data_IF_915146979476
#
_entry.id   IF_915146979476
#
_cell.length_a   1.000
_cell.length_b   1.000
_cell.length_c   1.000
_cell.angle_alpha   90.00
_cell.angle_beta   90.00
_cell.angle_gamma   90.00
#
_symmetry.space_group_name_H-M   'P 1'
#
loop_
_entity.id
_entity.type
_entity.pdbx_description
1 polymer ?
#
# COMPACT_ATOMS: atom_id res chain seq x y z
N UNK A 1 13.61 32.55 -0.85
CA UNK A 1 13.99 30.86 -1.57
C UNK A 1 12.39 30.15 -1.14
N UNK A 2 11.60 30.18 -2.35
CA UNK A 2 10.37 29.95 -1.69
C UNK A 2 10.17 28.72 -2.54
N UNK A 3 10.15 27.11 -1.92
CA UNK A 3 9.44 25.85 -2.23
C UNK A 3 8.36 25.75 -2.52
N UNK A 4 7.60 26.53 -3.31
CA UNK A 4 6.18 26.08 -3.68
C UNK A 4 6.11 26.43 -4.97
N UNK A 5 6.02 26.18 -5.99
CA UNK A 5 5.93 26.70 -7.01
C UNK A 5 5.72 25.07 -8.27
N UNK A 6 4.12 25.35 -8.46
CA UNK A 6 3.45 24.71 -9.49
C UNK A 6 2.68 22.75 -9.15
N UNK A 7 1.62 23.25 -9.49
CA UNK A 7 0.73 22.49 -10.53
C UNK A 7 0.52 21.24 -10.26
N UNK A 8 -0.42 20.51 -9.83
CA UNK A 8 -0.88 19.04 -10.42
C UNK A 8 -1.78 18.63 -8.59
N UNK A 9 -3.11 18.86 -8.74
CA UNK A 9 -4.27 18.90 -7.59
C UNK A 9 -3.78 17.57 -8.23
N UNK A 10 -4.06 16.42 -6.82
CA UNK A 10 -4.16 15.32 -6.55
C UNK A 10 -6.09 14.61 -7.11
N UNK A 11 -6.89 15.90 -7.44
CA UNK A 11 -8.26 15.71 -7.54
C UNK A 11 -8.30 17.00 -8.21
N UNK A 12 -8.05 16.41 -10.05
CA UNK A 12 -8.81 17.14 -11.01
C UNK A 12 -9.09 16.64 -12.09
N UNK A 13 -10.13 17.13 -12.76
CA UNK A 13 -10.80 16.38 -13.53
C UNK A 13 -10.19 16.15 -15.27
N UNK A 14 -9.37 15.52 -15.98
CA UNK A 14 -8.93 15.22 -17.28
C UNK A 14 -9.20 14.31 -17.66
N UNK A 15 -10.56 13.76 -17.98
CA UNK A 15 -10.89 12.67 -19.00
C UNK A 15 -10.22 13.32 -20.18
N UNK A 16 -9.19 11.94 -21.29
CA UNK A 16 -9.25 11.92 -22.43
C UNK A 16 -8.20 13.29 -22.31
N UNK A 17 -6.68 12.43 -22.30
CA UNK A 17 -5.60 12.96 -22.99
C UNK A 17 -4.69 11.44 -22.46
N UNK A 18 -3.72 10.65 -23.71
CA UNK A 18 -3.01 9.84 -23.72
C UNK A 18 -1.58 10.39 -23.56
N UNK A 19 -1.32 10.20 -22.40
CA UNK A 19 -0.11 10.19 -22.00
C UNK A 19 0.48 8.88 -20.93
N UNK A 20 1.85 8.58 -21.29
CA UNK A 20 2.45 7.44 -21.16
C UNK A 20 2.27 7.25 -19.20
N UNK A 21 2.32 6.34 -19.04
CA UNK A 21 3.10 5.63 -17.86
C UNK A 21 2.73 6.12 -16.58
N UNK A 22 1.90 5.90 -15.75
CA UNK A 22 1.88 6.09 -13.56
C UNK A 22 1.86 7.31 -13.30
N UNK A 23 0.80 8.15 -13.70
CA UNK A 23 1.07 9.75 -13.13
C UNK A 23 -0.03 9.86 -12.02
N UNK A 24 -0.05 8.69 -11.06
CA UNK A 24 -0.52 8.90 -9.86
C UNK A 24 0.35 8.78 -8.36
N UNK A 25 0.11 9.60 -7.68
CA UNK A 25 1.52 9.77 -6.66
C UNK A 25 1.61 8.28 -5.68
N UNK A 26 0.09 7.45 -5.60
CA UNK A 26 0.81 6.32 -5.17
C UNK A 26 1.53 5.06 -6.11
N UNK A 27 1.33 5.19 -7.86
CA UNK A 27 2.09 4.60 -8.16
C UNK A 27 3.58 4.88 -8.40
N UNK A 28 3.88 6.20 -8.17
CA UNK A 28 5.23 7.05 -8.05
C UNK A 28 5.90 6.26 -6.82
N UNK A 29 5.22 6.25 -5.87
CA UNK A 29 5.25 5.80 -3.96
C UNK A 29 5.78 4.63 -3.97
N UNK A 30 4.85 3.63 -5.13
CA UNK A 30 4.61 2.17 -4.80
C UNK A 30 6.58 1.56 -5.78
N UNK A 31 6.74 2.56 -6.59
CA UNK A 31 7.70 2.27 -7.35
C UNK A 31 9.33 3.08 -6.96
N UNK A 32 9.05 4.26 -5.78
CA UNK A 32 10.23 4.43 -5.31
C UNK A 32 10.74 3.05 -3.86
N UNK A 33 9.17 2.61 -3.60
CA UNK A 33 9.64 1.51 -2.28
C UNK A 33 10.09 0.50 -3.16
N UNK A 34 9.51 0.06 -4.04
CA UNK A 34 10.17 -0.81 -4.94
C UNK A 34 11.34 -1.14 -5.38
N UNK A 35 12.22 0.41 -6.02
CA UNK A 35 13.29 0.41 -6.18
C UNK A 35 14.06 0.59 -5.42
N UNK A 36 13.83 0.95 -3.99
CA UNK A 36 14.56 0.88 -2.49
C UNK A 36 15.81 2.59 -2.73
N UNK A 37 15.38 3.30 -3.82
CA UNK A 37 16.17 4.18 -3.86
C UNK A 37 15.85 5.86 -3.48
N UNK A 38 14.30 5.76 -2.78
CA UNK A 38 14.20 6.71 -1.92
C UNK A 38 12.88 6.60 -1.37
N UNK A 39 13.20 6.30 -0.05
CA UNK A 39 12.29 5.60 0.86
C UNK A 39 11.65 6.24 1.93
N UNK A 40 10.65 7.06 1.26
CA UNK A 40 9.75 7.92 2.46
C UNK A 40 9.22 6.88 3.80
N UNK A 41 8.94 6.04 3.48
CA UNK A 41 8.82 4.86 4.84
C UNK A 41 10.55 4.23 5.38
N UNK A 42 11.26 5.42 5.50
CA UNK A 42 12.68 4.93 5.57
C UNK A 42 12.66 4.37 7.13
N UNK A 43 11.84 2.88 7.95
CA UNK A 43 12.90 2.28 8.70
C UNK A 43 13.28 0.86 8.70
N UNK A 44 14.39 0.84 7.91
CA UNK A 44 15.26 -0.21 8.47
C UNK A 44 15.23 -1.52 7.75
N UNK A 45 13.80 -1.92 7.32
CA UNK A 45 13.55 -3.51 7.13
C UNK A 45 12.43 -3.41 6.51
N UNK A 46 12.25 -4.65 5.59
CA UNK A 46 10.80 -4.83 4.66
C UNK A 46 10.03 -3.98 4.92
N UNK A 47 9.50 -3.21 3.99
CA UNK A 47 8.31 -2.22 3.88
C UNK A 47 7.29 -2.91 4.20
N UNK A 48 6.70 -2.78 4.59
CA UNK A 48 5.13 -3.17 5.62
C UNK A 48 4.49 -1.78 5.09
N UNK A 49 3.37 -2.30 4.30
CA UNK A 49 2.28 -1.23 4.32
C UNK A 49 0.79 -1.33 4.17
N UNK A 50 -0.04 -0.65 4.87
CA UNK A 50 -1.57 -0.76 4.63
C UNK A 50 -2.04 0.05 3.23
N UNK A 51 -2.82 -0.63 2.46
CA UNK A 51 -3.63 -0.05 1.17
C UNK A 51 -4.70 0.03 1.48
N UNK A 52 -4.88 1.61 1.22
CA UNK A 52 -6.81 1.95 1.05
C UNK A 52 -6.94 2.13 -0.95
N UNK A 53 -7.98 1.09 -1.16
CA UNK A 53 -8.38 0.73 -2.30
C UNK A 53 -9.84 2.61 -2.30
N UNK A 54 -9.39 2.93 -3.44
CA UNK A 54 -10.44 3.68 -4.09
C UNK A 54 -11.87 3.45 -3.84
N UNK A 55 -12.35 4.20 -3.46
CA UNK A 55 -13.66 4.09 -2.69
C UNK A 55 -14.27 3.63 -1.37
N UNK A 56 -13.11 3.14 -0.94
CA UNK A 56 -13.27 2.65 0.49
C UNK A 56 -12.56 3.63 1.58
N UNK A 57 -13.22 4.11 2.43
CA UNK A 57 -12.29 4.72 3.70
C UNK A 57 -11.69 4.11 4.87
N UNK A 58 -11.46 3.04 4.49
CA UNK A 58 -10.61 2.32 5.63
C UNK A 58 -9.90 1.24 4.68
N UNK A 59 -8.50 0.76 5.63
CA UNK A 59 -7.62 0.33 4.68
C UNK A 59 -8.01 -0.84 4.49
N UNK A 60 -7.23 -1.67 3.24
CA UNK A 60 -7.46 -3.23 2.48
C UNK A 60 -7.74 -4.25 3.70
N UNK A 61 -8.76 -5.06 3.78
CA UNK A 61 -8.41 -6.00 4.90
C UNK A 61 -8.99 -7.31 3.92
N UNK A 62 -7.98 -8.30 4.31
CA UNK A 62 -8.29 -9.63 3.80
C UNK A 62 -7.44 -10.86 4.14
N UNK A 63 -7.18 -10.07 5.79
CA UNK A 63 -6.94 -11.35 6.31
C UNK A 63 -7.94 -11.72 7.38
N UNK A 64 -8.94 -11.29 7.45
CA UNK A 64 -10.31 -11.70 8.64
C UNK A 64 -9.60 -11.22 9.96
N UNK A 65 -8.84 -10.81 10.20
CA UNK A 65 -7.98 -10.41 11.52
C UNK A 65 -8.20 -9.49 12.64
N UNK A 66 -8.39 -8.56 11.88
CA UNK A 66 -8.61 -7.63 12.37
C UNK A 66 -9.76 -6.40 11.55
N UNK A 67 -11.14 -6.41 11.52
CA UNK A 67 -11.35 -5.07 10.56
C UNK A 67 -10.86 -3.90 10.33
N UNK A 68 -10.84 -3.22 11.54
CA UNK A 68 -10.31 -2.01 11.81
C UNK A 68 -9.22 -1.57 11.70
N UNK A 69 -8.23 -2.58 11.58
CA UNK A 69 -6.63 -2.33 11.58
C UNK A 69 -5.92 -2.32 9.83
N UNK A 70 -6.56 -3.11 9.20
CA UNK A 70 -6.24 -3.50 8.04
C UNK A 70 -5.23 -4.60 8.23
N UNK A 71 -5.23 -5.05 6.34
CA UNK A 71 -3.87 -6.17 6.38
C UNK A 71 -2.89 -5.20 6.26
N UNK A 72 -1.40 -5.92 7.27
CA UNK A 72 0.05 -5.63 6.82
C UNK A 72 0.32 -6.02 5.10
N UNK A 73 0.74 -5.68 3.91
CA UNK A 73 0.95 -6.09 3.03
C UNK A 73 3.05 -6.11 2.70
N UNK A 74 3.59 -6.92 2.40
CA UNK A 74 4.70 -6.34 2.41
C UNK A 74 5.30 -6.20 0.74
N UNK A 75 5.54 -4.96 0.11
CA UNK A 75 5.76 -5.05 -1.10
C UNK A 75 6.99 -5.82 -1.78
N UNK A 76 6.48 -6.61 -2.55
CA UNK A 76 7.55 -7.32 -3.48
C UNK A 76 7.80 -6.94 -4.70
N UNK A 77 7.28 -6.43 -5.71
CA UNK A 77 7.47 -5.68 -6.80
C UNK A 77 6.53 -4.96 -7.19
N UNK A 78 7.15 -3.85 -8.11
CA UNK A 78 6.19 -2.89 -8.78
C UNK A 78 6.57 -3.13 -10.59
N UNK A 79 5.45 -3.23 -11.20
CA UNK A 79 5.65 -2.95 -12.71
C UNK A 79 5.43 -1.84 -13.27
N UNK A 80 6.36 -0.43 -13.37
CA UNK A 80 5.99 0.48 -13.71
C UNK A 80 5.30 0.74 -15.27
N UNK A 81 5.44 -0.39 -16.02
CA UNK A 81 4.88 -0.67 -17.31
C UNK A 81 3.22 -0.68 -17.29
N UNK A 82 3.00 -1.47 -16.76
CA UNK A 82 1.72 -2.56 -16.59
C UNK A 82 0.95 -1.44 -15.34
N UNK A 83 1.59 -1.06 -14.28
CA UNK A 83 1.12 -0.29 -12.86
C UNK A 83 0.71 -1.40 -12.17
N UNK A 84 0.97 -2.91 -11.92
CA UNK A 84 0.87 -3.91 -11.45
C UNK A 84 1.31 -3.94 -10.26
N UNK A 85 1.39 -4.05 -9.32
CA UNK A 85 1.40 -4.08 -7.54
C UNK A 85 1.77 -5.63 -6.84
N UNK A 86 3.00 -6.07 -6.84
CA UNK A 86 2.28 -7.32 -6.40
C UNK A 86 3.18 -7.18 -4.62
N UNK A 87 2.15 -7.98 -3.74
CA UNK A 87 2.36 -7.45 -2.36
C UNK A 87 2.34 -9.19 -1.78
N UNK A 88 3.00 -9.64 -0.53
CA UNK A 88 2.64 -10.25 0.27
C UNK A 88 1.95 -10.24 1.13
N UNK A 89 1.10 -10.89 2.00
CA UNK A 89 0.07 -10.49 3.35
C UNK A 89 0.76 -12.45 4.12
N UNK A 90 0.03 -12.42 5.53
CA UNK A 90 0.17 -13.61 6.30
C UNK A 90 -1.26 -13.51 6.67
N UNK A 91 -2.02 -14.86 6.09
CA UNK A 91 -3.22 -14.71 6.59
C UNK A 91 -3.22 -16.21 8.07
N UNK A 92 -4.23 -15.84 8.43
CA UNK A 92 -3.94 -16.57 9.71
C UNK A 92 -5.11 -17.62 9.83
N UNK A 93 -4.95 -19.28 9.47
CA UNK A 93 -6.30 -19.81 9.34
C UNK A 93 -6.63 -20.40 11.05
N UNK A 94 -8.00 -19.59 11.13
CA UNK A 94 -8.57 -19.66 12.49
C UNK A 94 -9.06 -21.00 12.73
N UNK A 95 -9.06 -21.80 11.66
CA UNK A 95 -9.82 -23.45 12.28
C UNK A 95 -9.34 -24.03 12.90
N UNK A 96 -7.68 -24.10 13.42
CA UNK A 96 -7.20 -25.07 14.07
C UNK A 96 -6.02 -24.61 14.96
N UNK A 97 -6.00 -24.91 16.40
CA UNK A 97 -4.88 -24.70 17.17
C UNK A 97 -3.95 -25.91 16.96
N UNK A 98 -2.36 -24.83 17.14
CA UNK A 98 -2.22 -23.65 16.60
C UNK A 98 -2.51 -22.79 15.40
N UNK A 99 -2.89 -21.95 15.24
CA UNK A 99 -3.49 -21.43 14.02
C UNK A 99 -2.26 -21.35 12.87
N UNK A 100 -2.32 -22.18 11.99
CA UNK A 100 -1.36 -21.80 10.95
C UNK A 100 -1.08 -20.63 10.16
N UNK A 101 0.23 -20.04 10.33
CA UNK A 101 0.14 -19.31 9.27
C UNK A 101 0.44 -19.35 7.61
N UNK A 102 -0.52 -18.67 7.06
CA UNK A 102 0.23 -18.87 5.39
C UNK A 102 0.49 -17.58 4.80
N UNK A 103 1.85 -17.25 4.23
CA UNK A 103 1.72 -16.40 3.36
C UNK A 103 1.42 -16.40 1.43
N UNK A 104 1.06 -15.44 1.67
CA UNK A 104 -0.24 -15.17 1.11
C UNK A 104 0.23 -14.22 -0.53
N UNK A 105 0.18 -13.89 -1.55
CA UNK A 105 0.57 -13.44 -2.35
C UNK A 105 -1.22 -12.42 -2.95
N UNK A 106 -1.13 -11.43 -3.28
CA UNK A 106 -1.86 -10.53 -4.19
C UNK A 106 -1.45 -9.27 -5.11
N UNK A 107 -1.95 -9.52 -6.14
CA UNK A 107 -1.55 -8.64 -7.53
C UNK A 107 -2.64 -7.67 -7.36
N UNK A 108 -2.45 -6.24 -7.52
CA UNK A 108 -3.00 -4.75 -7.58
C UNK A 108 -2.80 -4.21 -8.68
N UNK A 109 -3.71 -3.57 -9.31
CA UNK A 109 -3.52 -2.43 -10.25
C UNK A 109 -2.95 -1.06 -9.32
N UNK A 110 -2.23 -0.38 -9.56
CA UNK A 110 -1.88 0.58 -8.50
C UNK A 110 -2.93 1.89 -8.94
N UNK A 111 -3.39 2.20 -9.74
CA UNK A 111 -4.82 2.66 -9.95
C UNK A 111 -5.97 2.51 -9.06
N UNK A 112 -5.73 1.33 -8.48
CA UNK A 112 -7.23 0.92 -7.40
C UNK A 112 -6.55 1.41 -6.42
N UNK A 113 -5.77 1.90 -6.11
CA UNK A 113 -5.03 2.52 -4.78
C UNK A 113 -4.94 3.75 -4.87
N UNK A 114 -5.84 3.91 -3.74
CA UNK A 114 -5.82 5.36 -3.05
C UNK A 114 -4.74 5.93 -2.42
N UNK A 115 -4.95 5.51 -1.71
CA UNK A 115 -3.40 5.90 -0.07
C UNK A 115 -2.70 4.67 0.07
N UNK A 116 -1.16 4.78 0.38
CA UNK A 116 -0.43 3.47 1.18
C UNK A 116 -0.05 4.42 2.26
N UNK A 117 -0.33 3.63 3.02
CA UNK A 117 0.45 3.85 4.84
C UNK A 117 1.65 3.05 5.38
N UNK A 118 2.71 3.53 5.72
CA UNK A 118 3.60 2.61 5.91
C UNK A 118 3.68 2.75 7.81
N UNK A 119 3.80 1.22 7.65
CA UNK A 119 4.03 0.70 9.24
C UNK A 119 5.14 0.25 9.41
N UNK A 120 5.38 1.28 10.37
CA UNK A 120 6.75 0.57 11.13
C UNK A 120 7.00 -0.62 12.06
N UNK A 121 8.04 -1.38 11.52
CA UNK A 121 7.92 -2.87 12.32
C UNK A 121 8.62 -3.22 13.49
N UNK A 122 7.90 -3.46 14.45
CA UNK A 122 7.11 -3.57 15.85
C UNK A 122 6.74 -2.62 16.83
N UNK A 123 5.89 -1.65 15.82
CA UNK A 123 4.59 -0.96 16.23
C UNK A 123 3.48 -2.13 16.37
N UNK A 124 3.32 -2.57 17.72
CA UNK A 124 1.64 -2.78 17.76
C UNK A 124 0.86 -1.70 17.72
N UNK A 125 -0.25 -1.66 17.28
CA UNK A 125 -1.37 -0.84 17.24
C UNK A 125 -1.58 -0.43 18.75
N UNK A 126 -1.73 0.50 19.20
CA UNK A 126 -2.24 0.57 20.34
C UNK A 126 -3.61 0.01 20.54
N UNK A 127 -4.09 -1.59 21.26
CA UNK A 127 -5.12 -2.33 21.47
C UNK A 127 -5.73 -0.82 22.29
N UNK A 128 -6.72 -0.36 21.50
CA UNK A 128 -7.64 0.53 22.55
C UNK A 128 -9.01 -0.25 22.83
N UNK A 129 -8.70 -1.04 24.00
CA UNK A 129 -9.83 -1.76 24.83
C UNK A 129 -10.65 -0.48 25.05
N UNK A 130 -12.37 -0.87 24.55
CA UNK A 130 -13.39 0.20 24.87
C UNK A 130 -13.84 -0.25 26.38
#
# INVERSE_FOLDING_TARGET
>A
MSLFHNNGSCCGNTAGTSHKKSTSCVCELLKALADAQSNPCRMGARQQVRLVLKGSSAPLNVNNVAEFLGTVFTLVSFDPATGCVVLTFEEQNLVAPPPPSFTRTIVLDCKCICAVICIEPGTTPPVVTA
#
